data_IF_187066720890
#
_entry.id   IF_187066720890
#
_cell.length_a   1.000
_cell.length_b   1.000
_cell.length_c   1.000
_cell.angle_alpha   90.00
_cell.angle_beta   90.00
_cell.angle_gamma   90.00
#
_symmetry.space_group_name_H-M   'P 1'
#
loop_
_entity.id
_entity.type
_entity.pdbx_description
1 polymer ?
#
# COMPACT_ATOMS: atom_id res chain seq x y z
N UNK A 1 -93.03 -26.21 -33.72
CA UNK A 1 -93.03 -25.99 -32.38
C UNK A 1 -91.74 -25.18 -32.45
N UNK A 2 -92.03 -23.97 -32.27
CA UNK A 2 -92.10 -23.11 -30.72
C UNK A 2 -90.82 -23.45 -29.83
N UNK A 3 -90.04 -22.23 -29.77
CA UNK A 3 -89.33 -21.57 -29.06
C UNK A 3 -88.97 -22.13 -27.63
N UNK A 4 -87.44 -21.27 -26.73
CA UNK A 4 -87.27 -21.22 -25.52
C UNK A 4 -85.91 -21.96 -25.70
N UNK A 5 -84.76 -21.57 -25.73
CA UNK A 5 -84.40 -20.04 -24.98
C UNK A 5 -83.13 -19.29 -25.33
N UNK A 6 -83.36 -17.45 -25.52
CA UNK A 6 -82.28 -17.15 -25.12
C UNK A 6 -81.34 -16.80 -24.30
N UNK A 7 -80.08 -16.25 -24.36
CA UNK A 7 -79.37 -16.00 -23.25
C UNK A 7 -78.46 -17.00 -22.58
N UNK A 8 -77.27 -16.93 -23.60
CA UNK A 8 -76.00 -17.05 -23.15
C UNK A 8 -74.70 -16.47 -23.66
N UNK A 9 -75.33 -15.44 -24.65
CA UNK A 9 -74.62 -14.35 -25.02
C UNK A 9 -73.97 -13.68 -23.59
N UNK A 10 -72.44 -13.65 -23.37
CA UNK A 10 -71.51 -12.87 -22.57
C UNK A 10 -70.94 -14.04 -21.79
N UNK A 11 -69.17 -13.86 -22.06
CA UNK A 11 -68.68 -14.80 -21.09
C UNK A 11 -67.55 -15.41 -21.99
N UNK A 12 -67.03 -15.19 -22.98
CA UNK A 12 -65.70 -15.87 -23.88
C UNK A 12 -65.45 -14.93 -24.38
N UNK A 13 -65.61 -13.72 -23.99
CA UNK A 13 -64.16 -12.47 -24.37
C UNK A 13 -63.74 -11.43 -22.95
N UNK A 14 -63.10 -12.44 -22.05
CA UNK A 14 -62.45 -11.78 -21.33
C UNK A 14 -60.99 -12.29 -20.78
N UNK A 15 -60.27 -12.95 -22.17
CA UNK A 15 -58.79 -13.37 -22.05
C UNK A 15 -57.82 -12.45 -22.69
N UNK A 16 -58.07 -11.17 -21.98
CA UNK A 16 -57.86 -10.01 -22.85
C UNK A 16 -57.46 -8.84 -21.52
N UNK A 17 -57.58 -9.09 -20.66
CA UNK A 17 -57.49 -8.02 -19.52
C UNK A 17 -56.24 -8.47 -18.22
N UNK A 18 -55.25 -7.84 -18.71
CA UNK A 18 -54.15 -7.30 -18.08
C UNK A 18 -53.75 -8.33 -16.77
N UNK A 19 -51.98 -8.95 -17.58
CA UNK A 19 -51.29 -9.06 -15.84
C UNK A 19 -51.65 -7.37 -15.42
N UNK A 20 -51.48 -7.47 -14.37
CA UNK A 20 -51.01 -5.97 -13.77
C UNK A 20 -49.56 -5.99 -13.78
N UNK A 21 -48.87 -5.39 -14.46
CA UNK A 21 -47.82 -5.30 -14.18
C UNK A 21 -47.77 -5.09 -12.54
N UNK A 22 -47.38 -5.75 -11.16
CA UNK A 22 -47.43 -5.48 -10.15
C UNK A 22 -45.75 -4.99 -10.21
N UNK A 23 -45.79 -3.71 -10.42
CA UNK A 23 -44.28 -3.39 -10.17
C UNK A 23 -44.15 -3.35 -8.45
N UNK A 24 -43.26 -4.70 -8.40
CA UNK A 24 -42.54 -5.15 -7.14
C UNK A 24 -42.11 -3.87 -6.20
N UNK A 25 -42.07 -4.09 -5.09
CA UNK A 25 -41.53 -2.75 -3.98
C UNK A 25 -40.69 -2.66 -4.52
N UNK A 26 -39.61 -3.62 -4.60
CA UNK A 26 -38.03 -3.68 -5.36
C UNK A 26 -38.27 -3.01 -6.60
N UNK A 27 -38.65 -3.23 -7.19
CA UNK A 27 -39.33 -2.11 -8.70
C UNK A 27 -39.43 -0.39 -8.43
N UNK A 28 -40.22 -0.64 -7.22
CA UNK A 28 -40.56 0.90 -7.29
C UNK A 28 -38.90 1.63 -6.36
N UNK A 29 -38.65 1.10 -5.70
CA UNK A 29 -37.10 1.29 -4.95
C UNK A 29 -36.36 1.16 -5.39
N UNK A 30 -35.92 0.44 -6.61
CA UNK A 30 -35.13 0.54 -7.91
C UNK A 30 -34.84 1.34 -8.63
N UNK A 31 -36.23 1.98 -9.12
CA UNK A 31 -36.59 2.80 -10.35
C UNK A 31 -36.64 4.61 -9.37
N UNK A 32 -36.55 4.45 -8.04
CA UNK A 32 -36.92 5.60 -7.14
C UNK A 32 -35.34 5.89 -6.31
N UNK A 33 -34.60 4.90 -6.84
CA UNK A 33 -33.29 5.47 -5.76
C UNK A 33 -32.23 5.51 -7.21
N UNK A 34 -31.46 6.62 -6.82
CA UNK A 34 -30.04 6.79 -7.23
C UNK A 34 -29.22 6.10 -6.38
N UNK A 35 -29.04 4.86 -7.44
CA UNK A 35 -27.78 3.90 -7.45
C UNK A 35 -26.38 4.79 -7.50
N UNK A 36 -25.29 4.87 -6.87
CA UNK A 36 -24.23 4.92 -7.17
C UNK A 36 -23.25 4.03 -8.37
N UNK A 37 -21.71 4.56 -7.75
CA UNK A 37 -20.97 3.61 -8.66
C UNK A 37 -20.03 3.25 -7.66
N UNK A 38 -19.53 2.32 -7.61
CA UNK A 38 -18.13 1.85 -7.00
C UNK A 38 -16.69 1.10 -8.17
N UNK A 39 -15.90 1.08 -7.55
CA UNK A 39 -14.57 0.91 -8.11
C UNK A 39 -14.03 -0.26 -7.17
N UNK A 40 -14.07 -1.36 -7.32
CA UNK A 40 -13.77 -2.41 -6.44
C UNK A 40 -12.42 -2.75 -6.33
N UNK A 41 -11.50 -2.97 -5.81
CA UNK A 41 -10.14 -3.53 -5.66
C UNK A 41 -10.58 -4.94 -5.57
N UNK A 42 -9.60 -5.49 -6.69
CA UNK A 42 -9.97 -6.87 -6.66
C UNK A 42 -8.52 -7.73 -5.87
N UNK A 43 -7.72 -6.75 -6.52
CA UNK A 43 -6.41 -7.05 -5.93
C UNK A 43 -5.17 -6.05 -5.89
N UNK A 44 -4.24 -6.04 -4.39
CA UNK A 44 -2.97 -5.06 -4.71
C UNK A 44 -2.21 -5.69 -5.03
N UNK A 45 -1.03 -5.93 -6.35
CA UNK A 45 0.03 -6.03 -6.69
C UNK A 45 1.17 -5.75 -6.07
N UNK A 46 1.02 -4.80 -5.97
CA UNK A 46 2.49 -3.61 -5.14
C UNK A 46 1.46 -2.22 -4.85
N UNK A 47 2.31 -2.05 -3.25
CA UNK A 47 1.29 -1.20 -2.56
C UNK A 47 2.68 -0.60 -2.15
N UNK A 48 3.56 -0.31 -2.67
CA UNK A 48 5.02 0.35 -2.39
C UNK A 48 6.18 1.09 -3.22
N UNK A 49 6.34 1.88 -3.14
CA UNK A 49 7.72 2.47 -4.11
C UNK A 49 8.85 2.43 -3.36
N UNK A 50 9.99 1.86 -3.77
CA UNK A 50 11.57 1.67 -3.63
C UNK A 50 12.05 2.97 -3.93
N UNK A 51 12.38 3.90 -3.06
CA UNK A 51 13.07 4.98 -3.15
C UNK A 51 14.03 5.12 -4.01
N UNK A 52 15.26 3.60 -3.96
CA UNK A 52 16.32 4.32 -5.06
C UNK A 52 15.92 3.72 -6.59
N UNK A 53 14.54 2.80 -6.64
CA UNK A 53 14.27 2.55 -7.84
C UNK A 53 12.57 3.53 -8.50
N UNK A 54 13.48 4.46 -9.51
CA UNK A 54 12.49 5.14 -9.95
C UNK A 54 11.52 4.51 -10.57
N UNK A 55 11.79 3.58 -11.10
CA UNK A 55 11.13 2.06 -11.88
C UNK A 55 10.12 1.05 -11.03
N UNK A 56 10.03 1.28 -9.74
CA UNK A 56 9.50 0.57 -8.84
C UNK A 56 7.78 1.18 -9.22
N UNK A 57 6.87 -0.22 -8.75
CA UNK A 57 5.57 -0.09 -9.49
C UNK A 57 4.77 -0.06 -8.29
N UNK A 58 3.34 1.17 -8.21
CA UNK A 58 2.04 0.53 -7.43
C UNK A 58 1.30 0.00 -8.18
N UNK A 59 0.63 -0.83 -8.43
CA UNK A 59 -0.13 -1.47 -9.08
C UNK A 59 -1.25 -2.22 -8.46
N UNK A 60 -2.77 -2.00 -9.25
CA UNK A 60 -3.95 -2.36 -8.24
C UNK A 60 -5.03 -2.46 -9.48
N UNK A 61 -5.72 -3.94 -9.32
CA UNK A 61 -6.52 -4.20 -10.49
C UNK A 61 -7.88 -3.89 -9.60
N UNK A 62 -9.16 -3.55 -10.33
CA UNK A 62 -10.02 -2.44 -9.92
C UNK A 62 -11.28 -3.15 -10.94
N UNK A 63 -12.25 -3.47 -10.34
CA UNK A 63 -13.69 -3.77 -11.57
C UNK A 63 -14.43 -2.21 -11.09
N UNK A 64 -15.21 -1.87 -11.92
CA UNK A 64 -15.90 -0.57 -11.59
C UNK A 64 -17.44 -1.73 -12.13
N UNK A 65 -18.43 -1.37 -11.24
CA UNK A 65 -19.81 -1.53 -11.14
C UNK A 65 -20.98 -0.40 -11.13
N UNK A 66 -21.53 -0.31 -11.73
CA UNK A 66 -22.92 0.89 -11.40
C UNK A 66 -24.03 0.21 -11.88
N UNK A 67 -25.31 1.06 -11.66
CA UNK A 67 -26.55 0.07 -11.71
C UNK A 67 -27.23 -0.29 -13.14
N UNK A 68 -26.35 -0.08 -14.32
CA UNK A 68 -26.31 -0.41 -15.46
C UNK A 68 -25.38 -1.78 -15.63
N UNK A 69 -24.63 -2.26 -14.60
CA UNK A 69 -23.56 -3.48 -14.78
C UNK A 69 -22.37 -2.95 -15.43
N UNK A 70 -22.04 -1.61 -15.22
CA UNK A 70 -20.75 -1.34 -15.96
C UNK A 70 -20.87 -0.18 -17.09
N UNK A 71 -22.00 -0.30 -17.16
CA UNK A 71 -22.08 0.46 -19.00
C UNK A 71 -22.37 2.11 -18.65
N UNK A 72 -22.23 2.27 -17.37
CA UNK A 72 -22.34 4.12 -17.48
C UNK A 72 -20.95 4.73 -17.57
N UNK A 73 -20.05 3.82 -17.18
CA UNK A 73 -18.21 4.02 -17.25
C UNK A 73 -18.10 4.56 -18.39
N UNK A 74 -17.44 5.98 -18.30
CA UNK A 74 -17.10 7.15 -19.34
C UNK A 74 -15.53 6.83 -19.38
N UNK A 75 -14.57 7.23 -18.01
CA UNK A 75 -13.29 7.24 -18.39
C UNK A 75 -12.97 7.13 -16.60
N UNK A 76 -11.97 6.69 -15.61
CA UNK A 76 -11.26 7.02 -14.67
C UNK A 76 -10.18 7.61 -14.79
N UNK A 77 -10.24 9.19 -14.30
CA UNK A 77 -9.03 9.96 -14.21
C UNK A 77 -8.43 9.42 -12.49
N UNK A 78 -7.14 9.89 -12.80
CA UNK A 78 -5.82 9.31 -11.58
C UNK A 78 -5.57 10.53 -11.55
N UNK A 79 -5.47 10.73 -10.27
CA UNK A 79 -4.54 12.04 -9.85
C UNK A 79 -4.02 11.49 -8.44
N UNK A 80 -2.63 12.19 -8.43
CA UNK A 80 -1.45 11.88 -7.20
C UNK A 80 -1.06 12.84 -6.37
N UNK A 81 -0.88 13.14 -4.98
CA UNK A 81 -0.33 13.65 -4.31
C UNK A 81 0.90 13.17 -3.49
N UNK A 82 1.72 14.41 -3.30
CA UNK A 82 2.84 13.53 -1.96
C UNK A 82 2.91 14.27 -0.62
N UNK A 83 2.78 13.54 0.69
CA UNK A 83 2.88 14.16 1.85
C UNK A 83 3.77 13.62 2.19
N UNK A 84 4.61 14.99 2.43
CA UNK A 84 5.98 14.63 3.26
C UNK A 84 5.75 14.52 4.72
N UNK A 85 6.46 13.17 5.10
CA UNK A 85 6.00 12.72 6.66
C UNK A 85 7.01 12.56 6.89
N UNK A 86 8.69 12.86 6.80
CA UNK A 86 9.75 12.82 7.41
C UNK A 86 10.28 14.09 7.75
N UNK A 87 10.84 13.89 8.60
CA UNK A 87 11.98 15.46 9.30
C UNK A 87 12.95 15.98 9.15
N UNK A 88 13.03 15.81 7.50
CA UNK A 88 14.44 16.17 7.53
C UNK A 88 14.85 17.11 6.65
N UNK A 89 13.68 18.33 6.73
CA UNK A 89 13.99 19.60 5.88
C UNK A 89 12.31 20.25 6.10
N UNK A 90 12.49 21.57 5.47
CA UNK A 90 11.11 21.77 5.45
C UNK A 90 9.91 21.36 4.77
N UNK A 91 8.81 20.91 5.35
CA UNK A 91 7.40 20.25 4.52
C UNK A 91 7.66 20.51 3.05
N UNK A 92 7.66 19.59 1.92
CA UNK A 92 7.38 19.59 0.53
C UNK A 92 6.04 18.90 0.15
N UNK A 93 5.16 19.09 1.14
CA UNK A 93 4.27 17.84 0.34
C UNK A 93 3.94 18.81 -0.95
N UNK A 94 2.87 18.12 -1.54
CA UNK A 94 2.21 18.56 -2.98
C UNK A 94 0.94 18.55 -2.60
N UNK A 95 0.11 19.07 -3.51
CA UNK A 95 -1.45 18.95 -3.81
C UNK A 95 -1.29 18.08 -4.94
N UNK A 96 -2.80 17.79 -4.55
CA UNK A 96 -2.92 16.70 -5.88
C UNK A 96 -2.87 17.55 -7.60
N UNK A 97 -2.03 16.27 -8.22
CA UNK A 97 -2.04 16.66 -9.76
C UNK A 97 -2.19 15.74 -10.62
N UNK A 98 -2.96 15.53 -11.91
CA UNK A 98 -3.45 14.99 -13.03
C UNK A 98 -1.84 13.97 -13.50
N UNK A 99 -2.37 12.88 -12.85
CA UNK A 99 -1.57 11.47 -13.55
C UNK A 99 -1.58 10.97 -14.61
N UNK A 100 -3.35 10.58 -15.19
CA UNK A 100 -3.37 9.99 -16.53
C UNK A 100 -5.25 9.57 -15.98
N UNK A 101 -5.80 9.67 -17.42
CA UNK A 101 -6.67 9.30 -17.82
C UNK A 101 -7.22 7.80 -18.50
N UNK A 102 -7.96 7.04 -17.65
CA UNK A 102 -8.06 5.61 -18.48
C UNK A 102 -9.42 6.20 -19.10
N UNK A 103 -9.38 5.75 -20.43
CA UNK A 103 -11.56 5.87 -20.95
C UNK A 103 -11.59 4.44 -20.95
N UNK A 104 -12.58 4.21 -20.79
CA UNK A 104 -13.90 2.79 -20.73
C UNK A 104 -12.99 1.91 -21.62
N UNK A 105 -12.73 2.41 -22.69
CA UNK A 105 -12.32 1.16 -23.79
C UNK A 105 -11.08 0.63 -23.51
N UNK A 106 -10.68 0.77 -22.51
CA UNK A 106 -9.25 0.25 -22.24
C UNK A 106 -9.39 -0.80 -20.90
N UNK A 107 -10.91 -0.91 -20.37
CA UNK A 107 -11.30 -1.73 -19.69
C UNK A 107 -11.65 -3.16 -20.41
N UNK A 108 -11.13 -4.38 -19.55
CA UNK A 108 -11.93 -5.45 -20.23
C UNK A 108 -13.22 -6.28 -19.46
N UNK A 109 -13.69 -7.32 -20.19
CA UNK A 109 -14.66 -7.65 -19.69
C UNK A 109 -14.02 -8.93 -18.43
N UNK A 110 -14.46 -8.80 -17.14
CA UNK A 110 -14.39 -9.44 -15.99
C UNK A 110 -15.01 -10.75 -15.86
N UNK A 111 -15.67 -11.73 -15.08
CA UNK A 111 -16.32 -12.89 -14.72
C UNK A 111 -17.76 -12.54 -14.49
N UNK A 112 -18.00 -11.32 -13.96
CA UNK A 112 -19.52 -10.77 -13.96
C UNK A 112 -20.21 -9.73 -15.67
N UNK A 113 -19.08 -10.28 -16.51
CA UNK A 113 -19.20 -8.73 -17.31
C UNK A 113 -19.30 -7.55 -17.00
N UNK A 114 -18.21 -7.13 -15.52
CA UNK A 114 -18.04 -6.17 -15.10
C UNK A 114 -16.76 -5.16 -15.70
N UNK A 115 -16.69 -4.18 -16.13
CA UNK A 115 -15.30 -3.32 -16.81
C UNK A 115 -14.54 -3.56 -15.60
N UNK A 116 -12.79 -4.35 -16.05
CA UNK A 116 -11.85 -4.66 -15.04
C UNK A 116 -10.73 -4.24 -15.81
N UNK A 117 -10.12 -3.40 -15.07
CA UNK A 117 -8.41 -3.23 -15.48
C UNK A 117 -7.68 -3.31 -14.62
N UNK A 118 -6.22 -3.11 -14.79
CA UNK A 118 -5.13 -3.49 -13.64
C UNK A 118 -4.72 -1.68 -13.99
N UNK A 119 -4.58 -1.33 -13.38
CA UNK A 119 -3.47 -0.08 -13.10
C UNK A 119 -1.90 0.07 -12.55
N UNK A 120 -1.17 0.32 -13.42
CA UNK A 120 0.30 0.52 -12.55
C UNK A 120 0.67 2.13 -12.87
N UNK A 121 1.28 2.50 -12.13
CA UNK A 121 2.64 3.77 -12.29
C UNK A 121 3.32 3.70 -11.43
N UNK A 122 5.04 3.83 -12.22
CA UNK A 122 6.30 3.77 -11.15
C UNK A 122 6.42 5.18 -10.11
N UNK A 123 7.14 5.15 -9.57
CA UNK A 123 7.51 6.16 -8.97
C UNK A 123 7.36 7.49 -9.31
N UNK A 124 8.83 7.18 -10.93
CA UNK A 124 9.51 8.40 -11.56
C UNK A 124 8.07 8.99 -12.21
N UNK A 125 7.04 8.49 -12.41
CA UNK A 125 5.65 8.91 -12.99
C UNK A 125 5.29 9.71 -12.07
N UNK A 126 4.59 9.63 -10.80
CA UNK A 126 4.23 9.93 -9.48
C UNK A 126 4.95 11.01 -9.22
N UNK A 127 6.51 10.86 -9.04
CA UNK A 127 7.39 11.91 -8.51
C UNK A 127 6.82 13.02 -9.73
N UNK A 128 6.94 12.98 -11.11
CA UNK A 128 6.89 13.94 -12.44
C UNK A 128 5.53 14.55 -12.48
N UNK A 129 5.14 13.97 -11.82
CA UNK A 129 3.39 14.43 -12.29
C UNK A 129 3.61 15.47 -11.14
N UNK A 130 4.07 15.85 -10.31
CA UNK A 130 4.32 16.32 -8.87
C UNK A 130 5.10 17.42 -8.98
N UNK A 131 5.87 17.75 -9.94
CA UNK A 131 7.26 17.78 -10.29
C UNK A 131 8.14 17.59 -9.19
N UNK A 132 8.19 16.57 -8.93
CA UNK A 132 9.67 16.38 -7.44
C UNK A 132 10.37 15.68 -8.70
N UNK A 133 11.91 16.05 -7.71
CA UNK A 133 12.84 14.84 -8.08
C UNK A 133 13.06 13.76 -6.75
N UNK A 134 14.45 13.37 -7.15
CA UNK A 134 14.75 12.18 -6.24
C UNK A 134 15.70 13.21 -5.07
N UNK A 135 15.64 14.44 -4.71
CA UNK A 135 16.12 15.17 -3.60
C UNK A 135 14.75 15.59 -3.04
N UNK A 136 13.39 15.20 -3.48
CA UNK A 136 12.24 16.16 -2.93
C UNK A 136 11.71 15.08 -1.74
N UNK A 137 11.78 13.92 -1.84
CA UNK A 137 11.56 12.72 -1.42
C UNK A 137 12.39 11.31 -0.54
N UNK A 138 12.10 11.06 0.87
CA UNK A 138 12.99 9.97 0.65
C UNK A 138 12.27 8.93 1.69
N UNK A 139 12.25 7.85 2.28
CA UNK A 139 11.97 6.37 2.70
C UNK A 139 11.37 7.14 4.10
N UNK A 140 9.68 6.85 3.79
CA UNK A 140 8.88 7.35 5.41
C UNK A 140 8.03 8.37 4.63
N UNK A 141 8.32 8.92 3.48
CA UNK A 141 7.64 9.77 2.97
C UNK A 141 6.32 8.60 2.03
N UNK A 142 4.93 9.64 1.49
CA UNK A 142 4.02 8.87 1.21
C UNK A 142 3.74 9.62 0.27
N UNK A 143 3.48 8.70 -1.57
CA UNK A 143 2.36 8.77 -2.70
C UNK A 143 0.54 8.84 -2.07
N UNK A 144 -0.29 9.80 -2.88
CA UNK A 144 -1.87 9.56 -2.52
C UNK A 144 -2.03 8.99 -3.76
N UNK A 145 -2.26 8.10 -4.20
CA UNK A 145 -2.94 8.01 -6.06
C UNK A 145 -4.54 7.53 -5.53
N UNK A 146 -5.48 8.85 -6.38
CA UNK A 146 -6.89 8.42 -6.37
C UNK A 146 -7.30 8.51 -7.30
N UNK A 147 -8.22 7.48 -7.58
CA UNK A 147 -9.38 7.73 -8.72
C UNK A 147 -10.31 8.10 -8.64
N UNK A 148 -11.29 8.82 -9.66
CA UNK A 148 -12.58 8.91 -9.68
C UNK A 148 -12.95 8.79 -11.07
N UNK A 149 -13.93 8.06 -10.86
CA UNK A 149 -15.04 7.45 -11.95
C UNK A 149 -15.83 8.74 -12.25
N UNK A 150 -15.72 8.37 -13.78
CA UNK A 150 -16.43 9.57 -14.59
C UNK A 150 -17.77 8.54 -15.31
N UNK A 151 -18.60 9.02 -15.11
CA UNK A 151 -20.28 8.38 -15.83
C UNK A 151 -20.48 8.95 -17.35
N UNK A 152 -21.20 8.73 -18.24
CA UNK A 152 -21.70 9.05 -19.35
C UNK A 152 -22.60 10.12 -18.98
N UNK A 153 -23.25 9.93 -18.23
CA UNK A 153 -24.62 10.72 -17.18
C UNK A 153 -24.54 12.23 -16.65
N UNK A 154 -22.77 12.05 -16.51
CA UNK A 154 -22.19 13.45 -15.82
C UNK A 154 -21.79 13.47 -14.29
N UNK A 155 -22.35 12.16 -13.76
CA UNK A 155 -21.90 11.98 -12.80
C UNK A 155 -20.04 11.68 -12.31
N UNK A 156 -19.66 11.96 -11.10
CA UNK A 156 -18.64 11.36 -10.84
C UNK A 156 -18.38 10.68 -9.23
N UNK A 157 -17.73 9.79 -9.06
CA UNK A 157 -17.40 8.98 -7.70
C UNK A 157 -15.96 8.71 -7.21
N UNK A 158 -16.05 9.27 -6.41
CA UNK A 158 -14.08 9.35 -6.18
C UNK A 158 -14.37 8.71 -4.11
N UNK A 159 -12.90 8.95 -3.34
CA UNK A 159 -12.98 8.71 -2.34
C UNK A 159 -13.86 9.16 -1.48
N UNK A 160 -14.29 10.31 -1.46
CA UNK A 160 -14.89 11.53 -0.64
C UNK A 160 -16.25 11.23 -0.69
N UNK A 161 -16.58 10.15 -1.75
CA UNK A 161 -18.25 9.68 -1.48
C UNK A 161 -18.55 8.01 -1.03
N UNK A 162 -17.75 7.93 -0.97
CA UNK A 162 -17.53 6.37 0.00
C UNK A 162 -17.24 6.45 1.20
N UNK A 163 -18.93 6.17 1.55
CA UNK A 163 -19.00 5.44 3.23
C UNK A 163 -18.62 4.44 3.85
N UNK A 164 -18.31 4.23 4.60
CA UNK A 164 -17.81 2.80 5.54
C UNK A 164 -18.19 1.57 5.30
N UNK A 165 -19.63 1.36 4.57
CA UNK A 165 -20.10 0.06 3.49
C UNK A 165 -19.59 -0.08 2.12
N UNK A 166 -19.09 1.44 1.73
CA UNK A 166 -18.27 1.46 0.38
C UNK A 166 -16.73 0.90 0.26
N UNK A 167 -16.31 1.57 1.43
CA UNK A 167 -14.51 1.70 1.81
C UNK A 167 -14.56 0.44 1.93
N UNK A 168 -14.74 -0.38 3.03
CA UNK A 168 -14.43 -1.69 3.77
C UNK A 168 -15.43 -2.73 3.34
N UNK A 169 -16.86 -2.64 2.87
CA UNK A 169 -17.67 -3.97 3.21
C UNK A 169 -17.04 -4.84 2.45
N UNK A 170 -16.99 -6.21 2.49
CA UNK A 170 -16.03 -7.25 1.94
C UNK A 170 -16.64 -7.33 0.62
N UNK A 171 -17.64 -6.79 0.01
CA UNK A 171 -18.22 -6.71 -1.14
C UNK A 171 -17.69 -5.57 -1.74
N UNK A 172 -17.63 -4.64 -1.61
CA UNK A 172 -17.52 -3.30 -2.36
C UNK A 172 -16.11 -3.21 -2.70
N UNK A 173 -15.18 -3.27 -1.25
CA UNK A 173 -13.38 -2.36 -1.14
C UNK A 173 -13.21 -1.93 -2.54
N UNK A 174 -14.39 -0.52 -2.08
CA UNK A 174 -13.90 0.83 -2.89
C UNK A 174 -13.44 2.12 -2.28
N UNK A 175 -12.10 1.88 -2.01
CA UNK A 175 -11.59 2.81 -1.45
C UNK A 175 -11.49 4.19 -2.35
N UNK A 176 -11.43 4.24 -3.67
CA UNK A 176 -11.23 5.35 -4.52
C UNK A 176 -9.51 5.72 -4.48
N UNK A 177 -8.39 5.37 -3.16
CA UNK A 177 -7.29 5.77 -3.12
C UNK A 177 -6.80 5.01 -2.11
N UNK A 178 -5.23 4.80 -2.86
CA UNK A 178 -4.15 4.19 -2.20
C UNK A 178 -3.14 4.92 -1.46
N UNK A 179 -2.61 4.86 -0.37
CA UNK A 179 -1.34 5.36 0.66
C UNK A 179 -0.55 4.41 -0.26
N UNK A 180 0.84 5.17 -1.16
CA UNK A 180 1.92 4.22 -1.76
C UNK A 180 3.38 4.86 -0.31
N UNK A 181 3.25 3.58 0.05
CA UNK A 181 4.97 4.56 1.20
C UNK A 181 5.52 4.66 0.21
N UNK A 182 6.74 5.09 0.57
CA UNK A 182 8.06 5.01 -0.14
C UNK A 182 8.68 4.16 0.99
N UNK A 183 9.39 3.27 0.75
CA UNK A 183 10.47 2.28 1.89
C UNK A 183 11.61 2.13 1.17
N UNK A 184 12.46 1.82 1.68
CA UNK A 184 13.99 1.56 1.38
C UNK A 184 14.16 0.08 2.01
N UNK A 185 14.24 -0.21 1.05
CA UNK A 185 14.68 -2.07 0.89
C UNK A 185 15.97 -2.43 1.45
N UNK A 186 15.64 -3.46 2.16
CA UNK A 186 16.93 -3.84 2.28
C UNK A 186 17.93 -4.30 0.98
N UNK A 187 19.51 -3.75 0.92
CA UNK A 187 20.22 -4.10 -0.67
C UNK A 187 21.24 -5.01 0.43
N UNK A 188 21.96 -5.91 -0.81
CA UNK A 188 23.09 -6.45 -0.40
C UNK A 188 24.21 -5.39 0.26
N UNK A 189 24.66 -6.21 1.29
CA UNK A 189 26.08 -5.36 2.38
C UNK A 189 27.12 -5.53 1.84
N UNK A 190 27.94 -4.90 2.00
CA UNK A 190 29.62 -4.80 1.73
C UNK A 190 30.04 -5.87 2.50
N UNK A 191 30.94 -6.77 1.13
CA UNK A 191 31.26 -8.10 1.42
C UNK A 191 32.47 -8.08 2.62
N UNK A 192 32.99 -8.67 3.41
CA UNK A 192 34.30 -8.88 3.87
C UNK A 192 33.95 -8.78 5.51
N UNK A 193 34.90 -8.34 5.96
CA UNK A 193 35.78 -8.20 7.64
C UNK A 193 34.66 -7.21 8.82
N UNK A 194 33.75 -6.91 9.12
CA UNK A 194 33.18 -5.86 9.46
C UNK A 194 33.62 -5.47 10.83
N UNK A 195 33.79 -4.89 11.69
CA UNK A 195 34.04 -4.74 13.27
C UNK A 195 33.22 -4.03 13.92
N UNK A 196 32.84 -4.76 14.98
CA UNK A 196 31.87 -4.15 16.39
C UNK A 196 32.83 -3.65 17.25
N UNK A 197 32.82 -2.36 17.75
CA UNK A 197 33.13 -1.87 19.10
C UNK A 197 32.70 -1.76 20.20
N UNK A 198 32.49 -2.47 21.00
CA UNK A 198 31.98 -2.29 22.46
C UNK A 198 32.52 -1.52 23.21
N UNK A 199 31.39 -1.32 24.54
CA UNK A 199 31.88 -0.27 25.33
C UNK A 199 31.07 -0.46 26.52
N UNK A 200 31.32 -0.88 27.62
CA UNK A 200 30.47 -0.76 28.96
C UNK A 200 31.14 0.33 29.86
N UNK A 201 29.91 1.12 30.57
CA UNK A 201 30.50 2.20 31.30
C UNK A 201 31.12 1.78 32.70
N UNK A 202 30.45 0.89 33.35
CA UNK A 202 31.15 0.30 34.32
C UNK A 202 32.36 -0.78 34.66
N UNK A 203 32.19 -1.23 33.38
CA UNK A 203 33.51 -2.02 33.39
C UNK A 203 33.28 -3.96 33.50
N UNK A 204 32.02 -4.12 33.84
CA UNK A 204 31.62 -5.70 33.95
C UNK A 204 31.53 -6.20 33.48
N UNK A 205 30.66 -5.62 31.97
CA UNK A 205 30.47 -5.95 30.58
C UNK A 205 29.25 -6.24 30.09
N UNK A 206 28.37 -6.57 29.24
CA UNK A 206 26.63 -6.03 29.11
C UNK A 206 25.31 -6.68 29.63
N UNK A 207 26.30 -7.67 30.93
CA UNK A 207 25.53 -8.60 31.83
C UNK A 207 23.93 -9.16 30.80
N UNK A 208 24.57 -9.88 30.10
CA UNK A 208 23.54 -10.49 29.21
C UNK A 208 22.81 -10.31 27.94
N UNK A 209 22.92 -8.31 27.72
CA UNK A 209 22.74 -7.47 26.20
C UNK A 209 23.41 -8.39 25.67
N UNK A 210 23.41 -8.24 24.04
CA UNK A 210 23.48 -8.85 23.30
C UNK A 210 23.07 -8.37 21.93
N UNK A 211 24.31 -8.39 20.71
CA UNK A 211 24.33 -7.85 19.56
C UNK A 211 23.84 -8.76 19.13
N UNK A 212 22.39 -9.21 17.90
CA UNK A 212 22.06 -9.96 17.06
C UNK A 212 22.06 -9.53 15.99
N UNK A 213 23.18 -9.73 15.02
CA UNK A 213 23.31 -10.17 13.83
C UNK A 213 22.80 -10.87 12.57
N UNK A 214 22.01 -10.80 11.86
CA UNK A 214 21.58 -11.75 10.99
C UNK A 214 21.69 -11.63 9.77
N UNK A 215 22.68 -12.69 8.87
CA UNK A 215 22.81 -11.88 7.55
C UNK A 215 22.23 -13.27 6.34
N UNK A 216 21.09 -13.24 5.35
CA UNK A 216 20.38 -13.85 4.76
C UNK A 216 19.99 -15.14 5.60
N UNK A 217 19.26 -14.59 6.78
CA UNK A 217 18.80 -15.60 7.79
C UNK A 217 19.67 -15.96 8.72
N UNK A 218 21.04 -16.17 9.17
CA UNK A 218 21.81 -16.43 9.60
C UNK A 218 22.23 -15.72 11.18
N UNK A 219 21.41 -15.83 11.80
CA UNK A 219 22.08 -15.17 13.02
C UNK A 219 23.46 -15.45 13.56
N UNK A 220 23.63 -14.14 14.09
CA UNK A 220 25.03 -15.01 15.13
C UNK A 220 24.61 -13.46 16.51
N UNK A 221 25.61 -13.79 17.25
CA UNK A 221 25.26 -13.02 18.96
C UNK A 221 26.33 -12.41 19.13
N UNK A 222 26.72 -11.35 20.12
CA UNK A 222 28.13 -10.89 20.24
C UNK A 222 27.61 -10.07 21.39
N UNK A 223 28.37 -10.10 22.52
CA UNK A 223 28.30 -9.90 23.86
C UNK A 223 29.32 -9.41 24.55
N UNK A 224 29.78 -8.56 25.60
CA UNK A 224 31.11 -8.38 26.02
C UNK A 224 30.99 -9.33 27.63
N UNK A 225 31.49 -10.09 27.87
CA UNK A 225 31.55 -11.10 29.51
C UNK A 225 31.71 -10.49 30.43
N UNK A 226 32.59 -9.38 30.21
CA UNK A 226 33.51 -8.63 31.37
C UNK A 226 34.74 -7.44 30.65
N UNK A 227 34.42 -6.55 31.38
CA UNK A 227 35.47 -5.30 30.69
C UNK A 227 34.72 -4.33 30.54
N UNK A 228 35.74 -2.83 30.27
CA UNK A 228 35.01 -1.50 29.79
C UNK A 228 35.08 -1.38 28.44
N UNK A 229 35.46 -2.19 27.49
CA UNK A 229 35.71 -2.23 25.95
C UNK A 229 36.40 -3.84 25.64
N UNK A 230 35.98 -3.46 24.06
CA UNK A 230 36.20 -4.68 23.23
C UNK A 230 35.69 -4.73 22.03
N UNK A 231 36.92 -5.01 21.08
CA UNK A 231 36.82 -5.15 20.04
C UNK A 231 36.48 -6.65 19.33
N UNK A 232 35.18 -7.08 18.06
CA UNK A 232 35.45 -7.94 17.72
C UNK A 232 34.78 -7.92 15.92
N UNK A 233 34.89 -8.94 15.23
CA UNK A 233 35.14 -8.79 13.75
C UNK A 233 34.36 -10.11 13.65
N UNK A 234 33.18 -9.59 12.54
CA UNK A 234 32.45 -10.69 11.87
C UNK A 234 32.76 -10.70 10.33
N UNK A 235 32.48 -11.61 9.55
CA UNK A 235 32.58 -11.84 8.35
C UNK A 235 31.09 -11.52 7.77
N UNK A 236 30.94 -10.78 6.57
CA UNK A 236 29.65 -10.68 5.76
C UNK A 236 30.23 -11.51 4.25
N UNK A 237 29.53 -12.90 4.23
CA UNK A 237 29.95 -13.62 2.82
C UNK A 237 30.05 -12.84 2.00
N UNK A 238 30.84 -12.80 0.91
CA UNK A 238 30.64 -11.98 -0.69
C UNK A 238 29.36 -12.71 -1.47
N UNK A 239 27.92 -12.08 -1.33
CA UNK A 239 27.11 -12.16 -2.54
C UNK A 239 25.97 -12.21 -1.51
N UNK A 240 26.08 -11.68 0.18
CA UNK A 240 24.83 -11.57 0.80
C UNK A 240 23.70 -10.70 0.21
N UNK A 241 22.65 -11.03 0.40
CA UNK A 241 21.56 -10.01 0.08
C UNK A 241 21.16 -9.23 1.26
N UNK A 242 20.96 -9.49 2.86
CA UNK A 242 20.63 -9.28 3.23
C UNK A 242 21.22 -9.17 5.02
N UNK A 243 21.66 -8.19 5.52
CA UNK A 243 21.81 -8.21 6.88
C UNK A 243 20.92 -7.06 7.73
N UNK A 244 20.72 -7.71 9.37
CA UNK A 244 19.54 -6.63 9.95
C UNK A 244 20.59 -6.80 11.39
N UNK A 245 21.03 -6.21 11.81
CA UNK A 245 21.36 -6.01 13.35
C UNK A 245 20.32 -5.48 14.79
N UNK A 246 19.97 -6.26 15.06
CA UNK A 246 19.26 -5.76 16.59
C UNK A 246 20.16 -5.98 17.88
N UNK A 247 19.58 -5.11 18.85
CA UNK A 247 19.90 -5.24 20.43
C UNK A 247 18.75 -5.90 21.02
N UNK A 248 19.32 -6.81 21.75
CA UNK A 248 18.52 -7.98 22.62
C UNK A 248 19.09 -7.46 24.32
N UNK A 249 18.08 -7.35 25.27
CA UNK A 249 18.17 -6.35 26.29
C UNK A 249 18.96 -7.63 27.06
N UNK A 250 19.70 -7.19 28.21
CA UNK A 250 20.28 -7.41 29.62
C UNK A 250 19.96 -6.74 30.62
N UNK A 251 20.44 -6.80 31.64
CA UNK A 251 20.79 -6.04 32.97
C UNK A 251 21.74 -4.93 32.30
N UNK A 252 20.83 -3.48 32.88
CA UNK A 252 21.80 -2.26 32.72
C UNK A 252 22.44 -2.01 31.52
N UNK A 253 21.15 -2.17 30.27
CA UNK A 253 21.12 -1.20 29.07
C UNK A 253 21.44 0.02 29.32
N UNK A 254 21.73 0.66 30.41
CA UNK A 254 22.23 1.98 30.31
C UNK A 254 23.65 2.26 30.43
N UNK A 255 24.31 1.24 30.45
CA UNK A 255 25.87 0.91 30.19
C UNK A 255 26.15 0.65 28.83
N UNK A 256 25.45 0.10 28.48
CA UNK A 256 26.05 -0.39 26.76
C UNK A 256 26.10 0.62 25.82
N UNK A 257 27.19 0.74 24.85
CA UNK A 257 27.44 1.28 23.84
C UNK A 257 27.81 0.58 22.79
N UNK A 258 27.88 0.40 21.59
CA UNK A 258 28.46 0.13 20.43
C UNK A 258 28.49 0.44 19.27
N UNK A 259 29.52 0.40 18.32
CA UNK A 259 29.57 0.85 17.02
C UNK A 259 29.86 -0.32 16.16
N UNK A 260 29.46 -0.13 14.68
CA UNK A 260 29.52 -0.90 14.03
C UNK A 260 30.15 -0.55 12.98
N UNK A 261 31.21 -0.82 12.18
CA UNK A 261 32.32 -0.47 11.13
C UNK A 261 32.13 -1.73 10.16
N UNK A 262 31.36 -1.11 8.81
CA UNK A 262 31.54 -2.02 7.68
C UNK A 262 33.14 -2.04 6.87
N UNK A 263 33.11 -3.44 6.32
CA UNK A 263 34.30 -3.11 5.59
C UNK A 263 34.57 -2.51 4.69
N UNK A 264 33.94 -1.68 3.82
CA UNK A 264 34.16 -0.59 3.30
C UNK A 264 34.91 1.05 3.88
N UNK A 265 34.88 0.33 5.77
CA UNK A 265 35.37 1.40 6.63
C UNK A 265 34.42 2.14 6.65
N UNK A 266 33.16 2.46 6.68
CA UNK A 266 32.25 3.21 7.13
C UNK A 266 31.57 3.04 8.10
N UNK A 267 31.42 3.98 8.92
CA UNK A 267 30.67 3.98 10.47
C UNK A 267 29.44 3.57 9.99
N UNK A 268 28.88 2.31 10.34
CA UNK A 268 27.03 2.17 9.97
C UNK A 268 26.03 2.68 11.16
N UNK A 269 26.34 2.38 12.77
CA UNK A 269 26.07 2.33 13.61
C UNK A 269 26.67 3.35 14.36
N UNK A 270 26.51 3.76 15.64
CA UNK A 270 27.30 4.61 16.87
C UNK A 270 26.31 4.53 17.91
N UNK A 271 25.81 3.80 18.69
CA UNK A 271 24.57 3.69 19.60
C UNK A 271 25.25 3.67 20.84
N UNK A 272 24.35 4.14 21.88
CA UNK A 272 24.40 4.11 22.96
C UNK A 272 24.69 5.52 24.01
N UNK A 273 24.88 5.13 25.12
CA UNK A 273 23.90 4.41 26.09
C UNK A 273 22.57 4.27 26.50
N UNK A 274 21.87 3.37 26.04
CA UNK A 274 20.18 2.66 26.34
C UNK A 274 19.86 2.39 24.62
N UNK A 275 20.96 1.43 24.29
CA UNK A 275 20.24 1.14 22.74
C UNK A 275 19.14 0.61 22.88
N UNK A 276 18.43 1.01 21.68
CA UNK A 276 16.87 0.57 21.23
C UNK A 276 16.64 -1.18 20.96
N UNK A 277 15.78 -1.95 22.09
CA UNK A 277 15.66 -2.69 22.01
C UNK A 277 14.62 -3.44 21.21
N UNK A 278 14.93 -4.84 20.36
CA UNK A 278 14.25 -5.39 19.96
C UNK A 278 13.62 -4.61 18.32
N UNK A 279 13.71 -3.77 18.30
CA UNK A 279 13.58 -2.98 16.66
C UNK A 279 15.19 -3.37 15.82
N UNK A 280 14.73 -2.73 14.55
CA UNK A 280 15.65 -3.05 13.52
C UNK A 280 17.14 -1.59 13.82
N UNK A 281 18.15 -2.16 13.64
CA UNK A 281 18.70 -0.49 14.15
C UNK A 281 20.17 0.04 12.77
N UNK A 282 19.51 -0.78 11.60
CA UNK A 282 20.25 -0.43 10.04
C UNK A 282 19.02 0.36 9.82
N UNK A 283 19.39 1.77 9.52
CA UNK A 283 18.56 2.64 8.33
C UNK A 283 19.34 2.24 7.06
N UNK A 284 18.33 1.39 6.45
CA UNK A 284 17.82 1.00 4.66
C UNK A 284 17.97 2.21 3.99
N UNK A 285 18.00 3.25 4.46
CA UNK A 285 17.92 4.72 3.63
C UNK A 285 19.20 5.53 3.75
N UNK A 286 20.06 4.97 4.16
CA UNK A 286 21.49 4.85 4.63
C UNK A 286 22.33 3.97 3.49
N UNK A 287 22.71 4.01 2.65
CA UNK A 287 23.73 3.29 1.82
C UNK A 287 24.84 2.58 2.26
N UNK A 288 25.60 3.70 3.56
CA UNK A 288 26.89 3.27 3.77
C UNK A 288 26.76 1.82 4.47
N UNK A 289 26.48 0.89 4.40
CA UNK A 289 26.72 -0.64 4.55
C UNK A 289 26.75 -1.19 3.39
N UNK A 290 26.73 -0.99 2.19
CA UNK A 290 26.62 -1.45 1.25
C UNK A 290 28.23 -1.40 0.47
#
# INVERSE_FOLDING_TARGET
MKYIFKIFTIVILASLLGCSSDDNVIDIVNNNTTRGAILRTIAVNSSEFDVFNPQSEFSVTLEFEDNRGGDLLESVDVVVSFDDRTDNGPDNSRDEAPLTTIPASAFSNGENNLPVITFNTSLGQAAQALGLTSDDYSGGDRFVVRFIANLTDGRSFSSGDANGGILSGSFTRSPYQYNVNLVCPPAPPASGTWTIEMTDLYGDGWNGGELVITIDGNESRFTMDNGASLTVNFEVPSGSQVISIQYSSGDWDEEVIFQIIASNGNTIMDIGPFPPVGVELIDYCNTNYQ
#
